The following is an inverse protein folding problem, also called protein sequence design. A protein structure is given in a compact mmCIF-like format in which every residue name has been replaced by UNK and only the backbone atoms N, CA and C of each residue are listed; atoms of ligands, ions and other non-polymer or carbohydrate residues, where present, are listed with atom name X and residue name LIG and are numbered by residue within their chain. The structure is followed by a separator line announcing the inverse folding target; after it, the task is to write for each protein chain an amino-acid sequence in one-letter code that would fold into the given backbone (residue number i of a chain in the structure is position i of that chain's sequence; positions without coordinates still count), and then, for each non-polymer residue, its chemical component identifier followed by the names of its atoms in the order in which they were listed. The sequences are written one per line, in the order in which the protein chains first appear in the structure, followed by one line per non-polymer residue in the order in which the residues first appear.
data_IF_428401153673
#
_entry.id   IF_428401153673
#
_cell.length_a   1.000
_cell.length_b   1.000
_cell.length_c   1.000
_cell.angle_alpha   90.00
_cell.angle_beta   90.00
_cell.angle_gamma   90.00
#
_symmetry.space_group_name_H-M   'P 1'
#
loop_
_entity.id
_entity.type
_entity.pdbx_description
1 polymer ?
#
# COMPACT_ATOMS: atom_id res chain seq x y z
N UNK A 1 7.41 -17.97 -17.40
CA UNK A 1 8.26 -16.53 -16.76
C UNK A 1 8.86 -15.81 -18.00
N UNK A 2 7.96 -15.16 -18.82
CA UNK A 2 8.88 -14.05 -19.69
C UNK A 2 9.38 -12.56 -18.95
N UNK A 3 10.80 -12.88 -18.95
CA UNK A 3 11.53 -11.42 -18.45
C UNK A 3 11.18 -10.43 -19.35
N UNK A 4 10.01 -9.40 -19.29
CA UNK A 4 10.46 -7.88 -19.60
C UNK A 4 10.52 -6.86 -19.01
N UNK A 5 11.83 -6.58 -18.71
CA UNK A 5 12.11 -5.65 -18.07
C UNK A 5 11.62 -4.43 -18.49
N UNK A 6 11.08 -3.57 -18.30
CA UNK A 6 10.44 -2.18 -18.41
C UNK A 6 11.33 -0.91 -17.71
N UNK A 7 12.16 -0.17 -18.40
CA UNK A 7 13.23 0.82 -18.13
C UNK A 7 12.17 2.08 -17.89
N UNK A 8 12.17 2.14 -16.42
CA UNK A 8 11.51 3.58 -16.05
C UNK A 8 12.62 4.42 -15.90
N UNK A 9 13.02 5.62 -17.31
CA UNK A 9 13.69 6.42 -17.83
C UNK A 9 13.86 7.64 -17.21
N UNK A 10 14.72 8.53 -16.48
CA UNK A 10 15.21 9.60 -16.12
C UNK A 10 16.32 10.10 -16.22
N UNK A 11 16.68 10.81 -17.48
CA UNK A 11 18.31 11.47 -17.63
C UNK A 11 19.25 10.46 -16.96
N UNK A 12 20.40 10.65 -17.64
CA UNK A 12 21.85 10.01 -17.62
C UNK A 12 22.48 10.09 -16.88
N UNK A 13 22.03 10.37 -15.26
CA UNK A 13 23.18 10.45 -14.38
C UNK A 13 22.48 9.99 -13.03
N UNK A 14 21.96 8.93 -13.14
CA UNK A 14 21.56 8.31 -11.66
C UNK A 14 20.99 7.50 -11.95
N UNK A 15 21.40 6.81 -10.18
CA UNK A 15 20.85 5.36 -10.42
C UNK A 15 19.01 4.47 -10.82
N UNK A 16 19.13 3.58 -11.98
CA UNK A 16 18.56 3.04 -12.69
C UNK A 16 17.93 2.19 -11.84
N UNK A 17 16.70 2.20 -11.05
CA UNK A 17 15.90 1.71 -10.23
C UNK A 17 15.54 1.20 -11.57
N UNK A 18 15.20 -0.32 -12.16
CA UNK A 18 14.43 -0.92 -13.01
C UNK A 18 13.36 -1.41 -12.42
N UNK A 19 12.46 -0.46 -11.69
CA UNK A 19 10.92 -1.40 -11.70
C UNK A 19 10.59 -2.48 -12.66
N UNK A 20 11.47 -3.76 -11.58
CA UNK A 20 10.96 -5.09 -12.63
C UNK A 20 9.61 -5.44 -12.57
N UNK A 21 8.64 -4.98 -13.66
CA UNK A 21 7.60 -5.86 -13.94
C UNK A 21 7.47 -7.16 -14.51
N UNK A 22 7.27 -7.82 -13.72
CA UNK A 22 7.17 -9.35 -14.52
C UNK A 22 5.98 -9.74 -14.79
N UNK A 23 5.69 -10.17 -15.92
CA UNK A 23 4.47 -10.17 -16.83
C UNK A 23 4.70 -11.53 -16.27
N UNK A 24 2.75 -11.80 -15.43
CA UNK A 24 2.42 -12.85 -14.97
C UNK A 24 2.02 -14.17 -16.14
N UNK A 25 3.11 -14.23 -17.21
CA UNK A 25 2.30 -15.45 -17.94
C UNK A 25 1.84 -16.73 -17.89
N UNK A 26 2.28 -17.20 -16.04
CA UNK A 26 2.68 -18.52 -16.02
C UNK A 26 1.24 -18.85 -14.84
N UNK A 27 0.80 -17.76 -14.38
CA UNK A 27 -0.31 -18.19 -12.98
C UNK A 27 -1.98 -18.14 -13.73
N UNK A 28 -2.50 -19.33 -13.19
CA UNK A 28 -3.94 -19.40 -13.16
C UNK A 28 -4.79 -18.06 -13.16
N UNK A 29 -4.47 -16.65 -12.43
CA UNK A 29 -4.61 -15.92 -12.28
C UNK A 29 -4.96 -15.39 -13.39
N UNK A 30 -4.69 -15.19 -14.67
CA UNK A 30 -4.79 -14.72 -15.56
C UNK A 30 -6.04 -14.26 -16.69
N UNK A 31 -6.93 -15.19 -16.25
CA UNK A 31 -8.47 -15.22 -17.05
C UNK A 31 -9.02 -13.23 -16.55
N UNK A 32 -9.01 -12.81 -17.29
CA UNK A 32 -9.43 -11.63 -17.34
C UNK A 32 -11.14 -11.16 -17.30
N UNK A 33 -11.51 -10.21 -16.88
CA UNK A 33 -13.02 -9.78 -16.66
C UNK A 33 -14.01 -9.91 -16.10
N UNK A 34 -13.57 -11.58 -15.11
CA UNK A 34 -14.59 -12.45 -14.26
C UNK A 34 -14.07 -12.54 -12.84
N UNK A 35 -12.81 -11.97 -12.20
CA UNK A 35 -12.41 -12.17 -11.20
C UNK A 35 -13.05 -11.84 -9.59
N UNK A 36 -13.77 -10.39 -10.16
CA UNK A 36 -14.53 -9.83 -9.16
C UNK A 36 -15.77 -10.52 -9.23
N UNK A 37 -16.27 -11.06 -10.30
CA UNK A 37 -17.33 -12.22 -10.24
C UNK A 37 -17.32 -13.70 -9.58
N UNK A 38 -15.93 -14.26 -10.27
CA UNK A 38 -15.29 -15.32 -9.46
C UNK A 38 -15.32 -15.19 -7.31
N UNK A 39 -14.77 -14.13 -7.48
CA UNK A 39 -14.83 -13.55 -5.73
C UNK A 39 -16.40 -13.39 -5.17
N UNK A 40 -17.02 -13.12 -6.16
CA UNK A 40 -18.69 -12.81 -5.63
C UNK A 40 -19.13 -14.44 -5.36
N UNK A 41 -18.70 -14.94 -5.73
CA UNK A 41 -19.12 -16.86 -6.52
C UNK A 41 -18.62 -17.73 -4.94
N UNK A 42 -17.17 -17.76 -4.82
CA UNK A 42 -16.48 -18.41 -4.34
C UNK A 42 -16.45 -17.82 -2.81
N UNK A 43 -16.14 -16.21 -2.35
CA UNK A 43 -16.05 -15.93 -1.27
C UNK A 43 -17.37 -15.04 -1.04
N UNK A 44 -18.24 -14.82 -1.86
CA UNK A 44 -19.50 -13.48 -1.75
C UNK A 44 -19.99 -13.71 -0.21
N UNK A 45 -20.28 -14.58 0.60
CA UNK A 45 -20.84 -14.72 1.74
C UNK A 45 -19.68 -14.58 3.27
N UNK A 46 -18.24 -14.53 2.62
CA UNK A 46 -17.74 -14.37 3.90
C UNK A 46 -17.55 -13.00 4.07
N UNK A 47 -17.39 -12.69 5.33
CA UNK A 47 -17.36 -11.47 6.40
C UNK A 47 -15.60 -11.14 6.34
N UNK A 48 -15.54 -9.90 6.27
CA UNK A 48 -14.24 -9.87 6.19
C UNK A 48 -13.99 -8.23 6.55
N UNK A 49 -13.24 -7.87 7.14
CA UNK A 49 -12.19 -6.42 7.24
C UNK A 49 -12.08 -5.72 6.45
N UNK A 50 -13.07 -4.52 6.68
CA UNK A 50 -12.86 -3.14 5.49
C UNK A 50 -12.76 -2.05 6.34
N UNK A 51 -11.81 -1.45 5.55
CA UNK A 51 -11.31 -0.18 5.95
C UNK A 51 -12.42 1.02 5.50
N UNK A 52 -12.64 1.67 6.26
CA UNK A 52 -13.55 2.99 5.71
C UNK A 52 -13.31 3.84 6.39
N UNK A 53 -13.10 5.39 5.44
CA UNK A 53 -12.63 6.58 5.77
C UNK A 53 -13.66 7.32 5.29
N UNK A 54 -13.89 8.78 5.76
CA UNK A 54 -14.45 9.73 5.32
C UNK A 54 -13.74 9.98 3.05
N UNK A 55 -12.69 10.37 3.46
CA UNK A 55 -11.70 10.98 2.24
C UNK A 55 -11.49 9.85 1.13
N UNK A 56 -10.95 8.73 2.02
CA UNK A 56 -9.90 7.63 0.84
C UNK A 56 -8.73 7.37 2.00
N UNK A 57 -8.36 8.52 2.28
CA UNK A 57 -6.74 8.62 3.18
C UNK A 57 -6.86 8.26 4.65
N UNK A 58 -6.53 6.26 4.35
CA UNK A 58 -6.41 5.76 5.44
C UNK A 58 -4.90 5.60 5.90
N UNK A 59 -4.56 5.61 7.50
CA UNK A 59 -3.38 5.79 7.85
C UNK A 59 -2.60 7.06 7.49
N UNK A 60 -2.99 8.05 7.43
CA UNK A 60 -2.88 9.42 7.31
C UNK A 60 -2.72 10.52 8.36
N UNK A 61 -2.10 11.68 8.06
CA UNK A 61 -1.72 12.73 8.95
C UNK A 61 -3.16 13.64 8.74
N UNK A 62 -4.27 14.04 9.45
CA UNK A 62 -5.16 14.84 9.07
C UNK A 62 -5.46 16.12 10.20
N UNK A 63 -5.07 17.23 10.15
CA UNK A 63 -4.36 18.04 10.67
C UNK A 63 -3.48 17.94 11.98
N UNK A 64 -3.65 17.86 13.18
CA UNK A 64 -2.59 17.45 14.08
C UNK A 64 -2.71 16.02 14.86
N UNK A 65 -3.28 14.94 13.94
CA UNK A 65 -3.70 13.72 14.57
C UNK A 65 -2.85 12.48 13.41
N UNK A 66 -2.52 11.38 13.56
CA UNK A 66 -2.52 10.50 12.43
C UNK A 66 -3.66 9.83 12.66
N UNK A 67 -4.60 9.40 11.80
CA UNK A 67 -5.97 8.95 11.77
C UNK A 67 -6.02 7.58 11.36
N UNK A 68 -6.41 7.10 11.62
CA UNK A 68 -6.62 5.32 11.34
C UNK A 68 -8.13 5.38 10.65
N UNK A 69 -8.31 4.21 9.42
CA UNK A 69 -9.63 4.06 9.32
C UNK A 69 -10.79 3.19 10.38
N UNK A 70 -11.97 3.37 10.36
CA UNK A 70 -12.98 2.74 11.03
C UNK A 70 -12.81 1.29 9.78
N UNK A 71 -12.32 0.39 10.95
CA UNK A 71 -12.44 -1.20 10.49
C UNK A 71 -14.35 -1.58 10.48
N UNK A 72 -14.32 -2.03 9.35
CA UNK A 72 -16.13 -2.78 9.56
C UNK A 72 -15.82 -4.30 8.90
N UNK A 73 -16.89 -5.34 9.98
CA UNK A 73 -16.94 -6.24 9.53
C UNK A 73 -18.35 -6.21 8.25
N UNK A 74 -17.65 -6.99 7.13
CA UNK A 74 -19.56 -6.89 6.49
C UNK A 74 -18.31 -8.23 5.20
N UNK A 75 -19.60 -8.50 4.70
CA UNK A 75 -19.68 -9.83 3.66
C UNK A 75 -19.38 -8.91 2.12
N UNK A 76 -17.96 -9.98 1.44
CA UNK A 76 -17.49 -9.51 0.68
C UNK A 76 -18.62 -9.24 -0.58
N UNK A 77 -19.79 -9.91 -0.98
CA UNK A 77 -20.36 -9.59 -1.57
C UNK A 77 -21.19 -7.87 -1.04
N UNK A 78 -21.20 -7.46 -0.30
CA UNK A 78 -21.73 -6.80 0.13
C UNK A 78 -20.82 -5.20 -0.13
N UNK A 79 -20.13 -5.21 0.06
CA UNK A 79 -18.35 -4.59 -0.47
C UNK A 79 -18.39 -4.58 -1.89
N UNK A 80 -18.48 -5.30 -2.84
CA UNK A 80 -18.71 -5.74 -4.17
C UNK A 80 -19.74 -4.80 -4.66
N UNK A 81 -21.20 -5.03 -4.09
CA UNK A 81 -22.00 -3.74 -4.57
C UNK A 81 -22.23 -2.98 -4.02
N UNK A 82 -21.27 -2.34 -3.24
CA UNK A 82 -20.72 -1.02 -3.04
C UNK A 82 -19.48 -0.41 -3.92
N UNK A 83 -18.68 -1.22 -4.14
CA UNK A 83 -17.64 -1.06 -5.49
C UNK A 83 -18.48 -0.90 -6.60
N UNK A 84 -19.45 -1.91 -7.27
CA UNK A 84 -20.00 -1.51 -7.99
C UNK A 84 -21.09 -0.64 -8.44
N UNK A 85 -21.31 0.22 -7.76
CA UNK A 85 -22.23 1.47 -7.40
C UNK A 85 -23.74 0.73 -7.15
N UNK A 86 -23.90 -0.27 -6.74
CA UNK A 86 -25.57 -1.04 -6.58
C UNK A 86 -26.21 -0.71 -5.52
N UNK A 87 -25.27 -0.28 -4.41
CA UNK A 87 -25.03 0.00 -3.16
C UNK A 87 -24.63 1.77 -2.88
N UNK A 88 -25.29 2.68 -2.53
CA UNK A 88 -24.37 4.07 -2.32
C UNK A 88 -23.91 4.01 -0.56
N UNK A 89 -23.30 3.98 -0.23
CA UNK A 89 -22.71 4.26 1.53
C UNK A 89 -22.02 5.44 1.42
N UNK A 90 -22.03 6.26 2.08
CA UNK A 90 -21.01 6.93 2.59
C UNK A 90 -19.57 6.56 3.52
N UNK A 91 -18.78 7.48 3.12
CA UNK A 91 -17.35 6.86 2.77
C UNK A 91 -16.53 6.21 1.73
N UNK A 92 -15.16 5.74 1.77
CA UNK A 92 -14.84 5.18 0.51
C UNK A 92 -14.19 3.69 1.45
N UNK A 93 -14.52 2.63 0.36
CA UNK A 93 -13.82 1.40 1.25
C UNK A 93 -12.99 0.95 0.78
N UNK A 94 -11.75 0.05 1.26
CA UNK A 94 -10.67 -0.41 0.97
C UNK A 94 -10.79 -1.44 1.98
N UNK A 95 -10.45 -3.01 1.14
CA UNK A 95 -9.90 -4.22 1.94
C UNK A 95 -8.50 -3.53 1.89
N UNK A 96 -7.55 -3.48 3.09
CA UNK A 96 -6.22 -2.88 3.04
C UNK A 96 -5.75 -3.75 4.42
N UNK A 97 -6.21 -4.86 5.20
CA UNK A 97 -5.94 -5.04 6.20
C UNK A 97 -4.49 -6.17 5.75
N UNK A 98 -3.54 -5.72 6.60
CA UNK A 98 -1.92 -6.15 5.82
C UNK A 98 -1.46 -6.99 6.86
N UNK A 99 -2.44 -8.22 7.12
CA UNK A 99 -1.97 -9.02 8.22
C UNK A 99 -2.61 -10.70 7.65
N UNK A 100 -1.53 -10.95 6.74
CA UNK A 100 -1.98 -11.88 5.71
C UNK A 100 -3.59 -12.29 5.60
N UNK A 101 -4.40 -11.46 5.61
CA UNK A 101 -5.81 -11.14 4.97
C UNK A 101 -6.35 -12.40 3.75
N UNK A 102 -5.52 -12.41 3.04
CA UNK A 102 -5.69 -13.62 1.83
C UNK A 102 -5.27 -14.96 2.57
N UNK A 103 -5.07 -15.68 3.06
CA UNK A 103 -5.17 -17.09 3.81
C UNK A 103 -5.66 -16.54 5.28
N UNK A 104 -6.16 -15.97 5.94
CA UNK A 104 -7.10 -15.74 7.34
C UNK A 104 -8.37 -15.21 7.00
N UNK A 105 -8.59 -14.58 6.14
CA UNK A 105 -9.80 -14.43 5.84
C UNK A 105 -10.53 -14.75 4.59
N UNK A 106 -9.16 -15.19 3.58
CA UNK A 106 -10.21 -15.64 2.19
C UNK A 106 -9.33 -16.85 1.88
N UNK A 107 -9.02 -18.34 2.29
CA UNK A 107 -8.33 -19.36 2.28
C UNK A 107 -8.94 -20.04 0.97
N UNK A 108 -10.33 -19.72 0.46
CA UNK A 108 -10.62 -20.48 -0.49
C UNK A 108 -10.10 -19.91 -1.80
N UNK A 109 -9.54 -18.74 -2.11
CA UNK A 109 -8.71 -17.84 -3.13
C UNK A 109 -7.84 -18.40 -3.19
N UNK A 110 -7.08 -19.00 -2.21
CA UNK A 110 -5.57 -19.51 -2.21
C UNK A 110 -4.92 -20.54 -3.50
N UNK A 111 -6.40 -21.56 -4.00
CA UNK A 111 -6.58 -22.16 -4.66
C UNK A 111 -5.98 -21.64 -6.45
N UNK A 112 -6.43 -20.03 -6.45
CA UNK A 112 -6.76 -19.17 -7.64
C UNK A 112 -5.29 -18.86 -7.44
N UNK A 113 -4.90 -18.05 -6.60
CA UNK A 113 -3.69 -17.23 -6.66
C UNK A 113 -2.53 -18.39 -5.48
N UNK A 114 -1.13 -17.77 -5.68
CA UNK A 114 -0.32 -18.23 -5.19
C UNK A 114 0.03 -17.37 -3.18
N UNK A 115 0.77 -18.69 -2.73
CA UNK A 115 0.72 -18.59 -1.49
C UNK A 115 2.35 -17.90 -1.00
N UNK A 116 2.84 -18.14 -2.21
CA UNK A 116 4.25 -17.57 -2.29
C UNK A 116 4.74 -17.39 -4.09
N UNK A 117 5.55 -16.40 -3.85
CA UNK A 117 6.59 -16.56 -5.75
C UNK A 117 7.76 -17.37 -5.50
N UNK A 118 7.64 -18.64 -5.90
CA UNK A 118 8.71 -19.88 -5.72
C UNK A 118 10.12 -19.09 -5.73
N UNK A 119 10.50 -18.20 -7.09
CA UNK A 119 11.63 -17.56 -7.79
C UNK A 119 12.27 -16.89 -6.24
N UNK A 120 11.53 -15.88 -5.79
CA UNK A 120 11.59 -14.88 -4.87
C UNK A 120 11.88 -15.64 -3.47
N UNK A 121 11.36 -16.50 -2.77
CA UNK A 121 11.34 -17.74 -2.03
C UNK A 121 13.16 -18.26 -1.70
N UNK A 122 12.91 -19.08 -2.99
CA UNK A 122 14.37 -19.34 -3.28
C UNK A 122 15.66 -18.31 -3.11
N UNK A 123 15.56 -16.96 -3.61
CA UNK A 123 16.38 -15.87 -3.37
C UNK A 123 16.41 -15.49 -2.06
N UNK A 124 15.21 -15.28 -1.56
CA UNK A 124 15.65 -14.87 -0.41
C UNK A 124 15.77 -15.68 0.63
N UNK A 125 15.60 -17.10 0.58
CA UNK A 125 15.99 -18.35 0.91
C UNK A 125 14.96 -18.68 2.23
N UNK A 126 13.81 -17.73 2.26
CA UNK A 126 12.27 -17.71 3.21
C UNK A 126 10.82 -17.82 2.46
N UNK A 127 10.25 -17.90 3.53
CA UNK A 127 8.87 -17.94 2.62
C UNK A 127 8.24 -16.24 2.83
N UNK A 128 6.80 -16.03 2.74
CA UNK A 128 6.68 -14.67 3.37
C UNK A 128 5.95 -15.10 4.08
N UNK A 129 6.08 -13.60 5.34
CA UNK A 129 5.61 -13.87 6.30
C UNK A 129 3.84 -13.34 6.38
N UNK A 130 3.53 -12.32 5.18
CA UNK A 130 2.32 -11.93 4.76
C UNK A 130 2.05 -11.78 3.62
N UNK A 131 0.71 -13.10 3.10
CA UNK A 131 0.22 -12.80 2.01
C UNK A 131 -1.34 -12.11 1.94
N UNK A 132 -0.92 -10.48 1.17
CA UNK A 132 -2.29 -9.50 1.46
C UNK A 132 -3.22 -9.69 0.13
N UNK A 133 -4.34 -9.34 0.38
CA UNK A 133 -5.42 -9.20 -0.82
C UNK A 133 -5.85 -7.79 -0.59
N UNK A 134 -5.57 -7.00 -1.78
CA UNK A 134 -6.56 -5.63 -1.55
C UNK A 134 -7.71 -5.92 -3.04
N UNK A 135 -8.42 -4.96 -2.15
CA UNK A 135 -9.85 -4.36 -3.45
C UNK A 135 -10.11 -2.92 -2.54
N UNK A 136 -10.18 -1.93 -3.91
CA UNK A 136 -10.24 -0.75 -2.92
C UNK A 136 -11.53 0.42 -4.83
N UNK A 137 -11.80 0.99 -3.65
CA UNK A 137 -12.06 2.13 -4.58
C UNK A 137 -11.31 3.51 -5.41
N UNK A 138 -11.20 4.02 -6.10
CA UNK A 138 -10.51 5.06 -6.62
C UNK A 138 -9.52 5.64 -5.65
N UNK A 139 -10.71 6.60 -5.05
CA UNK A 139 -10.62 7.19 -3.52
C UNK A 139 -9.78 7.12 -2.70
N UNK A 140 -9.79 5.38 -2.60
CA UNK A 140 -8.60 5.06 -1.58
C UNK A 140 -7.07 5.04 -2.00
N UNK A 141 -6.70 5.71 -1.36
CA UNK A 141 -4.94 6.16 -0.92
C UNK A 141 -4.70 5.90 0.05
N UNK A 142 -3.33 5.15 -0.37
CA UNK A 142 -2.18 4.51 0.84
C UNK A 142 -1.65 6.46 1.16
N UNK A 143 -1.23 6.71 2.14
CA UNK A 143 -0.48 7.82 2.16
C UNK A 143 1.26 7.48 1.81
N UNK A 144 1.84 8.40 2.28
CA UNK A 144 3.49 7.79 1.99
C UNK A 144 4.21 7.27 3.07
N UNK A 145 4.63 6.23 3.20
CA UNK A 145 5.40 5.65 4.11
C UNK A 145 6.61 4.67 4.00
N UNK A 146 6.69 3.62 4.00
CA UNK A 146 7.50 2.62 3.99
C UNK A 146 8.06 1.35 5.15
N UNK A 147 8.28 0.37 4.59
CA UNK A 147 7.77 -0.88 4.90
C UNK A 147 9.21 -1.52 5.31
N UNK A 148 9.13 -2.80 6.16
CA UNK A 148 10.89 -3.52 6.64
C UNK A 148 10.46 -4.32 5.91
N UNK A 149 9.87 -4.66 4.69
CA UNK A 149 9.53 -5.87 3.62
C UNK A 149 10.15 -5.79 2.49
N UNK A 150 10.53 -6.75 2.08
CA UNK A 150 10.95 -6.67 0.61
C UNK A 150 9.68 -7.66 -0.19
N UNK A 151 9.10 -6.18 -1.03
CA UNK A 151 7.38 -6.77 -1.04
C UNK A 151 7.65 -6.77 -2.85
N UNK A 152 6.43 -8.26 -2.78
CA UNK A 152 6.18 -8.38 -4.49
C UNK A 152 4.85 -7.76 -4.45
N UNK A 153 4.47 -7.13 -5.33
CA UNK A 153 3.29 -6.13 -5.37
C UNK A 153 2.47 -6.95 -6.98
N UNK A 154 1.41 -7.70 -6.60
CA UNK A 154 0.65 -8.27 -8.17
C UNK A 154 -0.73 -7.42 -8.50
N UNK A 155 -0.63 -6.93 -9.47
CA UNK A 155 -2.09 -6.50 -9.88
C UNK A 155 -2.69 -7.68 -10.64
N UNK A 156 -3.88 -7.36 -10.18
CA UNK A 156 -5.09 -8.87 -10.94
C UNK A 156 -5.80 -7.69 -11.85
N UNK A 157 -6.72 -7.26 -11.75
CA UNK A 157 -7.62 -6.19 -12.57
C UNK A 157 -7.14 -5.07 -11.96
N UNK A 158 -7.86 -3.78 -13.07
CA UNK A 158 -7.14 -2.54 -12.79
C UNK A 158 -5.75 -2.62 -12.89
N UNK A 159 -5.32 -1.21 -12.37
CA UNK A 159 -4.28 -1.01 -12.11
C UNK A 159 -3.48 0.43 -10.95
N UNK A 160 -2.59 -0.05 -10.33
CA UNK A 160 -1.45 0.97 -9.03
C UNK A 160 -1.16 2.06 -9.94
N UNK A 161 -0.80 3.03 -8.98
CA UNK A 161 0.13 3.65 -9.39
C UNK A 161 0.95 4.63 -8.05
N UNK A 162 2.39 4.31 -8.44
CA UNK A 162 3.27 4.64 -7.18
C UNK A 162 3.95 5.56 -7.28
N UNK A 163 4.03 6.38 -6.46
CA UNK A 163 4.79 7.20 -6.21
C UNK A 163 5.68 6.97 -5.11
N UNK A 164 7.73 6.72 -5.53
CA UNK A 164 8.60 6.21 -4.81
C UNK A 164 9.58 6.94 -4.42
N UNK A 165 10.17 6.75 -3.40
CA UNK A 165 11.43 7.24 -2.87
C UNK A 165 12.38 6.94 -2.34
N UNK A 166 13.49 6.25 -3.14
CA UNK A 166 14.84 6.00 -2.39
C UNK A 166 15.31 5.88 -0.63
N UNK A 167 15.40 5.13 -0.01
CA UNK A 167 15.67 5.09 1.49
C UNK A 167 16.88 6.50 1.68
N UNK A 168 17.33 6.65 0.33
CA UNK A 168 18.71 7.58 0.95
C UNK A 168 18.16 9.21 0.80
N UNK A 169 16.76 8.95 0.09
CA UNK A 169 15.88 10.91 0.35
C UNK A 169 15.57 11.26 1.37
N UNK A 170 15.72 9.81 2.34
CA UNK A 170 15.03 10.38 3.83
C UNK A 170 15.75 11.66 4.32
N UNK A 171 16.48 11.88 3.45
CA UNK A 171 17.05 13.72 4.52
C UNK A 171 16.14 14.89 3.73
N UNK A 172 15.08 14.51 2.63
CA UNK A 172 14.27 15.16 2.41
C UNK A 172 12.80 15.00 2.63
N UNK A 173 12.67 14.14 3.29
CA UNK A 173 11.20 13.12 3.59
C UNK A 173 10.99 14.00 5.44
N UNK A 174 9.90 14.72 5.18
CA UNK A 174 9.38 15.21 6.87
C UNK A 174 8.80 14.21 7.56
N UNK A 175 9.26 13.98 8.96
CA UNK A 175 8.40 13.07 9.86
C UNK A 175 8.54 13.93 11.12
N UNK A 176 7.09 13.82 11.44
CA UNK A 176 6.71 14.80 12.35
C UNK A 176 5.77 13.36 13.56
N UNK A 177 5.40 13.62 14.80
CA UNK A 177 4.78 12.91 15.78
C UNK A 177 3.51 13.88 16.01
N UNK A 178 2.72 12.30 16.02
CA UNK A 178 0.97 12.87 15.93
C UNK A 178 0.29 11.82 17.19
N UNK A 179 -0.75 12.42 17.75
CA UNK A 179 -1.37 11.51 18.44
C UNK A 179 -2.23 10.58 17.32
N UNK A 180 -2.28 9.11 17.97
CA UNK A 180 -3.12 8.62 16.85
C UNK A 180 -4.37 8.32 17.20
N UNK A 181 -5.09 8.24 16.29
CA UNK A 181 -7.02 8.60 16.22
C UNK A 181 -7.43 7.55 15.48
N UNK A 182 -9.02 7.38 15.62
CA UNK A 182 -9.84 6.62 14.75
C UNK A 182 -10.84 6.77 14.03
N UNK A 183 -10.95 7.02 12.81
CA UNK A 183 -12.59 7.77 12.13
C UNK A 183 -13.72 7.20 12.37
N UNK A 184 -14.76 7.20 13.14
CA UNK A 184 -15.77 6.67 13.37
C UNK A 184 -17.00 7.33 12.51
N UNK A 185 -17.57 6.56 12.40
CA UNK A 185 -19.07 6.80 11.77
C UNK A 185 -19.69 7.12 12.50
N UNK A 186 -20.99 8.41 12.33
CA UNK A 186 -21.96 8.55 13.54
C UNK A 186 -23.61 8.25 12.87
N UNK A 187 -24.81 7.79 13.62
CA UNK A 187 -25.45 7.65 13.48
C UNK A 187 -26.57 8.37 12.14
N UNK A 188 -25.75 9.29 11.71
CA UNK A 188 -25.65 11.00 11.16
C UNK A 188 -25.29 10.55 9.25
N UNK A 189 -24.48 9.72 9.49
CA UNK A 189 -23.38 9.39 8.39
C UNK A 189 -22.43 9.99 8.38
N UNK A 190 -21.69 11.16 9.54
CA UNK A 190 -20.66 12.00 9.55
C UNK A 190 -19.59 11.25 10.06
N UNK A 191 -18.45 11.33 9.94
CA UNK A 191 -17.55 11.06 10.27
C UNK A 191 -16.80 11.91 11.49
N UNK A 192 -16.46 11.54 12.71
CA UNK A 192 -15.74 11.77 14.21
C UNK A 192 -14.17 11.18 13.73
N UNK A 193 -13.54 11.86 14.60
CA UNK A 193 -11.71 11.44 15.05
C UNK A 193 -11.60 11.35 16.19
N UNK A 194 -11.68 10.20 16.80
CA UNK A 194 -11.40 9.34 18.00
C UNK A 194 -10.14 9.55 18.40
N UNK A 195 -9.35 10.16 19.73
CA UNK A 195 -8.62 9.95 19.63
C UNK A 195 -8.24 8.44 20.58
N UNK A 196 -6.72 7.86 19.96
CA UNK A 196 -6.82 6.85 21.16
C UNK A 196 -5.92 7.19 22.66
N UNK A 197 -6.93 7.27 23.82
CA UNK A 197 -6.18 7.02 24.81
C UNK A 197 -5.00 6.27 25.37
N UNK A 198 -4.14 6.67 26.22
CA UNK A 198 -3.15 6.18 26.35
C UNK A 198 -2.59 5.78 25.49
N UNK A 199 -2.15 6.29 24.23
CA UNK A 199 -1.22 5.58 23.32
C UNK A 199 -0.10 6.84 22.99
N UNK A 200 1.00 6.07 22.39
CA UNK A 200 1.96 6.96 22.31
C UNK A 200 2.41 7.65 21.24
N UNK A 201 3.09 8.78 20.99
CA UNK A 201 2.47 9.87 19.16
C UNK A 201 3.20 8.98 18.82
N UNK A 202 2.63 8.79 17.32
CA UNK A 202 3.16 7.71 15.85
C UNK A 202 3.99 9.28 14.84
N UNK A 203 5.81 8.59 14.84
CA UNK A 203 6.29 9.37 13.69
C UNK A 203 5.43 8.90 12.42
N UNK A 204 5.20 10.11 11.23
CA UNK A 204 4.80 9.92 10.44
C UNK A 204 4.74 10.89 9.08
N UNK A 205 4.62 10.72 7.78
CA UNK A 205 4.85 11.50 6.99
C UNK A 205 4.12 12.43 6.73
N UNK A 206 3.86 13.12 7.23
CA UNK A 206 2.81 14.94 6.86
C UNK A 206 2.70 15.41 5.61
N UNK A 207 3.51 14.94 4.52
CA UNK A 207 3.55 15.48 2.98
C UNK A 207 2.72 14.69 2.16
N UNK A 208 2.13 15.57 1.43
CA UNK A 208 1.01 14.39 0.50
C UNK A 208 2.34 14.78 -0.81
N UNK A 209 2.65 13.60 -1.33
CA UNK A 209 3.80 14.13 -2.51
C UNK A 209 3.04 14.77 -3.67
N UNK A 210 1.16 14.06 -4.06
CA UNK A 210 0.70 14.75 -5.37
C UNK A 210 0.28 16.03 -5.21
N UNK A 211 0.63 16.79 -4.14
CA UNK A 211 0.32 18.07 -3.71
C UNK A 211 1.57 18.62 -2.17
N UNK A 212 2.85 18.25 -2.69
CA UNK A 212 3.38 18.74 -1.49
C UNK A 212 3.16 20.48 -1.15
N UNK A 213 3.21 20.83 -0.07
CA UNK A 213 3.51 22.20 0.63
C UNK A 213 5.06 22.64 0.92
N UNK A 214 5.61 22.90 -0.47
CA UNK A 214 6.83 23.47 -0.29
C UNK A 214 7.38 24.06 0.23
N UNK A 215 6.41 25.37 1.32
CA UNK A 215 6.47 26.75 1.95
C UNK A 215 7.13 25.87 3.14
N UNK A 216 5.95 24.76 3.54
CA UNK A 216 6.47 24.32 4.94
C UNK A 216 6.84 23.56 4.93
N UNK A 217 7.66 22.11 4.01
CA UNK A 217 8.56 21.24 3.54
C UNK A 217 9.26 21.78 2.42
N UNK A 218 10.00 22.78 1.95
CA UNK A 218 10.81 23.01 1.34
C UNK A 218 11.79 22.34 0.73
N UNK A 219 12.25 21.52 1.68
CA UNK A 219 13.77 20.12 1.35
C UNK A 219 13.24 19.61 0.33
N UNK A 220 11.66 18.89 0.43
CA UNK A 220 11.13 17.82 -0.19
C UNK A 220 11.59 18.69 -1.60
N UNK A 221 12.11 19.77 -2.21
CA UNK A 221 12.28 19.94 -3.63
C UNK A 221 13.43 19.45 -4.09
N UNK A 222 14.35 19.00 -3.16
CA UNK A 222 15.51 17.74 -3.22
C UNK A 222 15.21 16.39 -3.85
N UNK A 223 14.12 16.30 -3.32
CA UNK A 223 14.06 14.82 -3.50
C UNK A 223 13.25 14.21 -4.88
N UNK A 224 13.36 13.24 -5.15
CA UNK A 224 13.55 12.59 -6.79
C UNK A 224 12.80 11.87 -7.31
N UNK A 225 10.96 11.93 -7.09
CA UNK A 225 10.25 10.73 -6.70
C UNK A 225 10.57 10.06 -8.11
N UNK A 226 10.48 8.39 -8.53
CA UNK A 226 10.00 7.94 -9.39
C UNK A 226 8.15 7.48 -9.33
N UNK A 227 7.93 7.40 -10.41
CA UNK A 227 6.75 7.15 -10.78
C UNK A 227 6.72 5.68 -11.58
N UNK A 228 5.55 5.32 -11.07
CA UNK A 228 5.38 3.69 -11.79
C UNK A 228 3.70 3.38 -11.82
N UNK A 229 3.41 2.77 -13.15
CA UNK A 229 1.71 2.05 -13.14
C UNK A 229 2.50 0.90 -13.19
N UNK A 230 1.64 0.30 -12.27
CA UNK A 230 1.61 -1.54 -12.40
C UNK A 230 0.51 -1.84 -12.81
N UNK A 231 0.04 -2.83 -14.00
CA UNK A 231 -0.97 -2.99 -14.82
C UNK A 231 -1.34 -4.23 -14.51
N UNK A 232 -2.79 -4.65 -14.37
CA UNK A 232 -3.24 -6.27 -14.73
C UNK A 232 -1.97 -6.58 -15.08
N UNK A 233 -1.57 -8.35 -14.61
CA UNK A 233 -0.67 -8.78 -15.24
C UNK A 233 1.09 -8.40 -14.81
N UNK A 234 0.91 -7.57 -13.99
CA UNK A 234 2.14 -7.19 -13.75
C UNK A 234 2.51 -7.23 -12.53
N UNK A 235 3.30 -7.30 -11.80
CA UNK A 235 4.23 -7.76 -10.44
C UNK A 235 5.73 -6.61 -10.58
N UNK A 236 5.10 -5.95 -9.63
CA UNK A 236 5.90 -4.68 -9.08
C UNK A 236 7.24 -5.33 -7.83
N UNK A 237 8.47 -5.22 -7.73
CA UNK A 237 9.33 -5.82 -6.72
C UNK A 237 9.54 -4.21 -6.20
N UNK A 238 9.00 -4.23 -4.93
CA UNK A 238 9.39 -2.81 -4.15
C UNK A 238 9.99 -2.89 -2.77
N UNK A 239 11.39 -2.38 -2.84
CA UNK A 239 12.28 -3.05 -2.14
C UNK A 239 12.08 -2.69 -0.72
N UNK A 240 12.83 -3.46 0.34
CA UNK A 240 12.67 -3.12 1.81
C UNK A 240 12.79 -1.82 1.85
N UNK A 241 12.36 -0.91 2.66
CA UNK A 241 12.79 0.77 3.62
C UNK A 241 12.32 1.94 2.06
N UNK A 242 11.52 1.35 1.06
CA UNK A 242 11.24 2.40 0.09
C UNK A 242 10.04 3.13 0.74
N UNK A 243 10.26 4.62 0.55
CA UNK A 243 8.96 5.57 0.85
C UNK A 243 8.12 5.41 -0.67
N UNK A 244 6.83 4.77 -0.29
CA UNK A 244 6.38 5.12 -1.19
C UNK A 244 4.80 5.26 -0.81
N UNK A 245 3.93 6.06 -2.03
CA UNK A 245 2.20 6.47 -1.93
C UNK A 245 1.34 5.71 -3.11
N UNK A 246 0.56 5.09 -2.62
CA UNK A 246 -0.23 4.66 -3.70
C UNK A 246 -1.44 4.85 -3.97
N UNK A 247 -1.79 5.41 -5.27
CA UNK A 247 -3.21 5.11 -5.76
C UNK A 247 -3.33 4.14 -6.91
N UNK A 248 -4.67 3.96 -6.86
CA UNK A 248 -5.62 2.48 -8.14
C UNK A 248 -6.90 3.25 -8.87
N UNK A 249 -7.01 2.44 -9.60
CA UNK A 249 -8.13 2.41 -10.68
C UNK A 249 -9.27 1.80 -9.86
N UNK A 250 -10.71 2.60 -10.16
CA UNK A 250 -11.63 1.58 -9.30
C UNK A 250 -11.77 0.27 -9.35
N UNK A 251 -11.91 -0.31 -8.20
CA UNK A 251 -12.06 -1.65 -8.44
C UNK A 251 -11.37 -2.39 -8.68
N UNK A 252 -9.73 -1.68 -8.97
CA UNK A 252 -8.16 -2.69 -8.50
C UNK A 252 -8.21 -3.67 -7.42
N UNK A 253 -8.22 -4.75 -8.04
CA UNK A 253 -7.63 -5.90 -7.17
C UNK A 253 -6.31 -6.51 -7.65
N UNK A 254 -5.43 -6.39 -6.10
CA UNK A 254 -4.10 -6.74 -6.29
C UNK A 254 -3.98 -7.56 -5.05
N UNK A 255 -2.82 -8.36 -4.97
CA UNK A 255 -2.10 -9.09 -3.83
C UNK A 255 -0.76 -9.13 -4.46
N UNK A 256 -0.41 -8.75 -2.52
CA UNK A 256 1.23 -8.72 -2.25
C UNK A 256 1.62 -9.81 -1.56
N UNK A 257 2.75 -9.71 -1.57
CA UNK A 257 3.77 -11.39 -0.80
C UNK A 257 4.90 -10.06 -0.27
N UNK A 258 4.67 -10.26 1.41
CA UNK A 258 5.73 -9.47 2.58
C UNK A 258 6.37 -10.70 2.52
N UNK A 259 7.74 -10.23 2.35
CA UNK A 259 9.36 -11.09 3.03
C UNK A 259 9.81 -10.48 3.35
N UNK A 260 10.03 -10.81 5.13
CA UNK A 260 10.91 -10.20 6.33
C UNK A 260 12.09 -9.51 5.74
N UNK A 261 12.60 -8.12 5.87
CA UNK A 261 13.74 -7.40 5.23
C UNK A 261 14.98 -8.28 5.78
N UNK A 262 16.33 -8.43 5.24
CA UNK A 262 17.43 -8.93 5.72
C UNK A 262 17.82 -7.40 6.77
N UNK A 263 17.98 -7.59 8.14
CA UNK A 263 18.42 -6.57 8.69
C UNK A 263 19.95 -6.18 8.91
N UNK A 264 20.92 -6.10 7.55
CA UNK A 264 21.65 -6.29 7.60
C UNK A 264 22.63 -4.84 7.43
N UNK A 265 23.93 -4.41 6.69
CA UNK A 265 24.59 -3.18 6.49
C UNK A 265 23.85 -1.93 5.94
N UNK A 266 23.00 -2.12 4.79
CA UNK A 266 22.17 -1.53 4.64
C UNK A 266 20.98 -0.60 5.93
N UNK A 267 20.45 -1.72 6.15
CA UNK A 267 19.54 -1.48 7.73
C UNK A 267 20.21 -0.16 8.45
N UNK A 268 21.43 -0.92 9.04
CA UNK A 268 22.34 0.27 10.07
C UNK A 268 22.71 1.03 9.02
N UNK A 269 23.06 1.65 8.04
CA UNK A 269 22.96 3.04 7.05
C UNK A 269 21.87 3.79 7.68
N UNK A 270 20.74 2.94 6.93
CA UNK A 270 19.54 3.74 7.12
C UNK A 270 19.40 4.51 8.64
N UNK A 271 19.57 3.53 9.37
CA UNK A 271 19.38 3.99 10.81
C UNK A 271 20.05 5.02 10.96
N UNK A 272 21.49 5.18 11.10
CA UNK A 272 22.40 6.16 11.09
C UNK A 272 21.90 7.21 10.39
N UNK A 273 21.32 7.77 9.07
CA UNK A 273 21.00 8.91 8.29
C UNK A 273 19.93 9.48 8.85
N UNK A 274 18.58 8.57 9.36
CA UNK A 274 17.40 8.51 9.87
C UNK A 274 18.20 9.39 11.23
N UNK A 275 18.91 8.93 12.07
CA UNK A 275 19.36 9.60 13.45
C UNK A 275 19.66 10.85 12.86
N UNK A 276 21.03 10.88 12.16
CA UNK A 276 21.62 11.86 11.47
C UNK A 276 20.33 13.09 10.92
N UNK A 277 19.63 12.79 10.33
CA UNK A 277 18.82 13.85 10.04
C UNK A 277 17.81 14.20 11.12
N UNK A 278 17.43 13.95 12.25
CA UNK A 278 16.43 14.39 13.33
C UNK A 278 17.69 14.96 14.06
N UNK A 279 18.98 14.77 14.73
CA UNK A 279 19.69 15.30 15.09
C UNK A 279 20.07 16.57 14.59
N UNK A 280 20.38 17.01 13.29
CA UNK A 280 20.60 18.32 12.41
C UNK A 280 19.37 18.65 11.96
N UNK A 281 18.22 18.59 12.54
CA UNK A 281 16.48 18.97 11.97
C UNK A 281 17.00 19.27 10.31
N UNK A 282 15.40 19.13 10.23
CA UNK A 282 15.19 19.80 8.28
C UNK A 282 15.68 20.68 8.16
N UNK A 283 16.33 20.50 7.33
CA UNK A 283 17.73 21.33 6.56
C UNK A 283 16.63 22.08 5.70
#
# INVERSE_FOLDING_TARGET
MERHISQVSQSDDQISLRVLTFKLSSLKMFLQNFFSYLCREKVGSKVISVAVTPNGYADAVNGDRFVMPEERQMTFSSLLDIIEGKVKCSGVFYVQKQCSNLTEELPELTGDVQTHILWMSEALGKQPDAVNFWLGEESAVTSMHKDHYENLYCVITGQKEFILLPPTDRPFIPYELYQPATYRQKEDGNFEIVDEEDSTKVPWIPLDPLNPDYDRYPSYRLAKPLLCTVKAGEMLYLPSLWFHHVRQSHGCIAVNFWYDMEYDMKYNYFQLVESLTNAVGSL
#
